data_IF_879972535766
#
_entry.id   IF_879972535766
#
_cell.length_a   1.000
_cell.length_b   1.000
_cell.length_c   1.000
_cell.angle_alpha   90.00
_cell.angle_beta   90.00
_cell.angle_gamma   90.00
#
_symmetry.space_group_name_H-M   'P 1'
#
loop_
_entity.id
_entity.type
_entity.pdbx_description
1 polymer ?
#
# COMPACT_ATOMS: atom_id res chain seq x y z
N UNK A 1 -25.36 0.18 11.11
CA UNK A 1 -23.94 0.97 11.60
C UNK A 1 -22.88 0.01 11.71
N UNK A 2 -21.42 -0.35 10.96
CA UNK A 2 -20.87 -1.17 11.54
C UNK A 2 -19.63 -0.31 12.53
N UNK A 3 -19.80 -1.08 13.70
CA UNK A 3 -18.76 -0.91 14.48
C UNK A 3 -17.10 -1.29 14.80
N UNK A 4 -16.67 -0.36 13.72
CA UNK A 4 -15.51 -0.33 13.59
C UNK A 4 -14.66 0.61 13.87
N UNK A 5 -13.26 0.06 15.09
CA UNK A 5 -12.71 0.50 15.34
C UNK A 5 -11.21 0.56 14.97
N UNK A 6 -10.63 2.47 14.83
CA UNK A 6 -9.26 1.78 14.74
C UNK A 6 -8.40 2.12 16.15
N UNK A 7 -7.52 0.84 16.27
CA UNK A 7 -7.10 0.50 17.99
C UNK A 7 -5.44 1.57 17.66
N UNK A 8 -5.37 0.92 16.34
CA UNK A 8 -3.63 1.60 15.91
C UNK A 8 -3.49 1.64 14.49
N UNK A 9 -2.59 2.90 14.51
CA UNK A 9 -2.05 2.57 12.50
C UNK A 9 -0.07 2.70 12.88
N UNK A 10 0.20 2.03 11.84
CA UNK A 10 1.41 2.27 11.88
C UNK A 10 2.43 1.85 11.10
N UNK A 11 3.64 1.93 10.90
CA UNK A 11 4.58 1.56 9.71
C UNK A 11 4.84 0.64 10.31
N UNK A 12 5.05 -0.82 9.54
CA UNK A 12 5.49 -2.20 10.11
C UNK A 12 6.66 -2.50 8.97
N UNK A 13 7.20 -1.75 8.30
CA UNK A 13 8.38 -2.06 7.70
C UNK A 13 8.44 -0.59 6.13
N UNK A 14 9.41 -0.74 6.21
CA UNK A 14 9.75 0.45 5.31
C UNK A 14 11.23 0.55 4.80
N UNK A 15 11.43 0.25 3.23
CA UNK A 15 12.58 0.53 3.25
C UNK A 15 12.83 1.75 2.06
N UNK A 16 13.99 2.30 1.37
CA UNK A 16 13.78 3.09 0.45
C UNK A 16 15.60 3.11 0.08
N UNK A 17 15.52 2.84 -1.15
CA UNK A 17 16.65 3.02 -1.85
C UNK A 17 17.21 4.06 -2.91
N UNK A 18 18.06 4.78 -3.32
CA UNK A 18 18.50 5.48 -3.99
C UNK A 18 19.72 4.81 -5.00
N UNK A 19 19.68 3.64 -6.08
CA UNK A 19 21.06 2.84 -6.29
C UNK A 19 21.69 3.70 -6.88
N UNK A 20 20.79 4.72 -7.92
CA UNK A 20 21.85 5.22 -9.03
C UNK A 20 22.50 6.74 -8.29
N UNK A 21 22.66 6.84 -6.60
CA UNK A 21 23.25 7.86 -6.17
C UNK A 21 24.69 7.63 -5.71
N UNK A 22 25.09 8.96 -5.90
CA UNK A 22 24.74 10.30 -6.22
C UNK A 22 25.14 10.65 -7.49
N UNK A 23 25.70 10.22 -8.62
CA UNK A 23 25.89 10.47 -9.94
C UNK A 23 24.23 10.78 -10.49
N UNK A 24 23.11 9.91 -9.97
CA UNK A 24 21.90 10.55 -10.85
C UNK A 24 21.37 12.47 -10.46
N UNK A 25 21.67 12.66 -9.28
CA UNK A 25 21.57 14.01 -8.78
C UNK A 25 22.81 14.75 -9.62
N UNK A 26 24.24 14.86 -10.03
CA UNK A 26 24.90 15.46 -10.84
C UNK A 26 24.72 15.12 -11.81
N UNK A 27 24.14 13.98 -12.54
CA UNK A 27 24.01 13.67 -14.74
C UNK A 27 22.53 14.30 -14.76
N UNK A 28 21.67 14.59 -13.55
CA UNK A 28 20.13 14.61 -13.89
C UNK A 28 19.18 13.25 -14.03
N UNK A 29 18.54 13.98 -14.41
CA UNK A 29 17.22 12.19 -14.96
C UNK A 29 16.22 12.49 -15.52
N UNK A 30 15.20 12.38 -17.29
CA UNK A 30 14.21 12.63 -17.19
C UNK A 30 13.43 12.36 -16.10
N UNK A 31 11.79 12.60 -16.67
CA UNK A 31 10.47 12.29 -16.05
C UNK A 31 10.51 10.67 -15.64
N UNK A 32 10.41 10.15 -14.16
CA UNK A 32 10.77 8.73 -13.82
C UNK A 32 9.74 7.99 -14.69
N UNK A 33 10.01 6.46 -14.81
CA UNK A 33 9.03 5.87 -15.13
C UNK A 33 8.06 4.74 -13.72
N UNK A 34 7.18 4.71 -13.44
CA UNK A 34 7.16 4.58 -12.14
C UNK A 34 5.91 3.21 -12.10
N UNK A 35 6.41 2.13 -11.54
CA UNK A 35 5.89 0.81 -11.40
C UNK A 35 5.35 0.73 -10.15
N UNK A 36 4.24 0.39 -10.06
CA UNK A 36 3.64 0.05 -8.64
C UNK A 36 2.98 -1.28 -8.48
N UNK A 37 3.10 -1.78 -7.34
CA UNK A 37 2.38 -3.05 -6.77
C UNK A 37 2.09 -2.98 -5.67
N UNK A 38 0.90 -3.58 -5.88
CA UNK A 38 0.16 -3.69 -4.04
C UNK A 38 -0.43 -4.55 -3.99
N UNK A 39 -0.30 -4.66 -2.41
CA UNK A 39 -0.77 -6.23 -1.65
C UNK A 39 -1.66 -5.63 -0.63
N UNK A 40 -2.85 -6.58 -0.58
CA UNK A 40 -3.26 -6.33 1.26
C UNK A 40 -3.20 -7.65 1.57
N UNK A 41 -2.88 -7.54 3.07
CA UNK A 41 -2.86 -8.56 3.72
C UNK A 41 -3.45 -8.50 4.84
N UNK A 42 -4.55 -9.21 5.39
CA UNK A 42 -5.45 -9.55 6.60
C UNK A 42 -5.04 -10.93 7.90
N UNK A 43 -5.24 -10.09 8.79
CA UNK A 43 -4.66 -11.17 9.77
C UNK A 43 -5.48 -10.80 11.32
N UNK A 44 -6.56 -12.16 11.27
CA UNK A 44 -6.93 -12.39 12.76
C UNK A 44 -6.16 -12.38 13.69
N UNK A 45 -5.97 -11.14 14.54
CA UNK A 45 -5.36 -11.17 16.17
C UNK A 45 -5.80 -12.28 17.41
N UNK A 46 -7.14 -11.66 17.20
CA UNK A 46 -7.79 -12.32 18.36
C UNK A 46 -9.64 -12.12 17.75
N UNK A 47 -10.60 -12.44 18.61
CA UNK A 47 -11.71 -12.06 18.46
C UNK A 47 -12.08 -10.89 18.31
N UNK A 48 -12.76 -10.32 17.28
CA UNK A 48 -13.29 -9.13 16.82
C UNK A 48 -11.57 -8.05 16.48
N UNK A 49 -10.46 -8.69 16.51
CA UNK A 49 -9.22 -8.08 16.51
C UNK A 49 -8.67 -8.29 15.06
N UNK A 50 -8.20 -7.78 14.39
CA UNK A 50 -7.71 -7.24 13.24
C UNK A 50 -6.51 -6.67 12.46
N UNK A 51 -5.47 -7.42 12.26
CA UNK A 51 -4.35 -6.46 11.49
C UNK A 51 -4.69 -6.49 10.43
N UNK A 52 -4.61 -5.53 9.48
CA UNK A 52 -4.52 -5.08 7.97
C UNK A 52 -3.49 -4.21 7.63
N UNK A 53 -2.61 -4.89 6.55
CA UNK A 53 -1.35 -4.74 6.22
C UNK A 53 -1.39 -3.75 4.51
N UNK A 54 -1.27 -2.84 4.08
CA UNK A 54 -1.24 -2.00 2.91
C UNK A 54 0.21 -2.44 2.64
N UNK A 55 0.63 -2.99 1.45
CA UNK A 55 1.80 -3.07 1.14
C UNK A 55 2.31 -2.34 -0.28
N UNK A 56 2.93 -1.47 -0.30
CA UNK A 56 3.06 -0.95 -2.01
C UNK A 56 4.64 -0.76 -2.41
N UNK A 57 4.72 -1.48 -3.39
CA UNK A 57 6.31 -1.51 -3.62
C UNK A 57 6.43 -0.39 -5.02
N UNK A 58 7.15 0.44 -4.88
CA UNK A 58 6.81 1.95 -5.92
C UNK A 58 8.84 1.70 -6.95
N UNK A 59 8.51 1.91 -7.80
CA UNK A 59 9.79 1.27 -8.55
C UNK A 59 10.01 2.65 -9.34
N UNK A 60 10.79 3.50 -9.34
CA UNK A 60 11.18 4.37 -10.03
C UNK A 60 12.50 4.35 -11.04
N UNK A 61 12.34 4.49 -12.28
CA UNK A 61 13.75 4.51 -13.25
C UNK A 61 13.56 5.33 -14.83
N UNK A 62 14.80 5.58 -15.00
CA UNK A 62 14.71 6.28 -16.49
C UNK A 62 15.52 5.65 -17.34
N UNK A 63 15.23 5.51 -18.44
CA UNK A 63 16.37 4.87 -19.36
C UNK A 63 17.06 3.78 -18.87
N UNK A 64 16.51 2.82 -18.08
CA UNK A 64 17.33 1.38 -17.69
C UNK A 64 17.74 1.58 -16.90
N UNK A 65 18.18 3.10 -15.84
CA UNK A 65 18.56 3.51 -14.89
C UNK A 65 17.33 3.04 -13.79
N UNK A 66 17.77 2.47 -12.44
CA UNK A 66 16.82 2.35 -11.20
C UNK A 66 17.18 3.28 -10.77
N UNK A 67 16.43 4.67 -10.45
CA UNK A 67 16.78 5.78 -9.50
C UNK A 67 15.88 5.61 -7.95
N UNK A 68 14.50 4.90 -7.93
CA UNK A 68 14.70 4.62 -7.06
C UNK A 68 13.78 3.28 -6.31
N UNK A 69 14.14 2.47 -5.19
CA UNK A 69 13.19 1.50 -4.75
C UNK A 69 12.32 1.87 -3.46
N UNK A 70 11.28 2.18 -3.38
CA UNK A 70 10.65 2.71 -2.40
C UNK A 70 9.59 0.91 -1.67
N UNK A 71 9.79 0.63 -0.96
CA UNK A 71 8.97 -0.87 -0.03
C UNK A 71 8.20 -0.15 1.08
N UNK A 72 6.86 -0.05 1.10
CA UNK A 72 6.54 0.11 2.51
C UNK A 72 5.50 -0.81 2.78
N UNK A 73 5.09 -1.22 4.30
CA UNK A 73 3.82 -2.34 4.50
C UNK A 73 3.58 -1.05 5.96
N UNK A 74 2.19 -0.57 5.89
CA UNK A 74 1.93 0.40 6.54
C UNK A 74 0.42 -0.18 7.14
N UNK A 75 0.06 -0.57 8.33
CA UNK A 75 -0.75 -1.48 9.08
C UNK A 75 -1.73 -0.83 9.77
N UNK A 76 -2.57 -1.25 9.90
CA UNK A 76 -3.57 -0.89 11.17
C UNK A 76 -4.13 -1.94 12.14
N UNK A 77 -4.52 -1.64 13.29
CA UNK A 77 -5.25 -2.68 14.10
C UNK A 77 -6.42 -2.34 14.32
N UNK A 78 -7.68 -3.20 13.81
CA UNK A 78 -8.77 -2.47 13.97
C UNK A 78 -9.87 -3.58 14.85
N UNK A 79 -10.76 -3.06 16.05
CA UNK A 79 -11.91 -3.98 16.26
C UNK A 79 -12.93 -3.82 15.62
N UNK A 80 -13.71 -5.04 15.27
CA UNK A 80 -14.60 -5.16 14.21
C UNK A 80 -15.61 -6.02 14.55
N UNK A 81 -16.47 -5.93 14.87
CA UNK A 81 -17.77 -6.58 15.48
C UNK A 81 -17.92 -7.90 14.40
N UNK A 82 -18.80 -8.68 14.81
CA UNK A 82 -18.64 -9.96 14.50
C UNK A 82 -19.84 -9.74 13.31
N UNK A 83 -20.11 -9.77 11.95
CA UNK A 83 -20.93 -10.08 10.84
C UNK A 83 -20.49 -10.81 9.72
N UNK A 84 -21.41 -11.01 9.08
CA UNK A 84 -21.66 -12.15 7.87
C UNK A 84 -20.19 -12.27 7.32
N UNK A 85 -19.62 -12.87 7.05
CA UNK A 85 -18.43 -13.08 6.15
C UNK A 85 -17.97 -12.75 5.28
N UNK A 86 -19.12 -12.92 4.02
CA UNK A 86 -18.70 -11.29 2.65
C UNK A 86 -18.68 -10.23 3.42
N UNK A 87 -19.61 -9.91 4.49
CA UNK A 87 -19.24 -8.29 4.57
C UNK A 87 -18.05 -8.04 5.63
N UNK A 88 -17.65 -9.07 6.11
CA UNK A 88 -16.66 -9.14 6.96
C UNK A 88 -15.62 -8.67 5.91
N UNK A 89 -15.51 -9.71 4.70
CA UNK A 89 -14.21 -10.02 4.13
C UNK A 89 -13.76 -8.58 3.35
N UNK A 90 -15.01 -7.61 3.04
CA UNK A 90 -15.21 -6.61 2.05
C UNK A 90 -14.82 -5.28 3.29
N UNK A 91 -15.58 -5.11 4.17
CA UNK A 91 -14.38 -4.25 5.45
C UNK A 91 -12.88 -4.35 5.38
N UNK A 92 -12.36 -5.98 5.52
CA UNK A 92 -11.12 -5.82 5.60
C UNK A 92 -10.36 -5.84 4.26
N UNK A 93 -10.97 -5.93 3.05
CA UNK A 93 -10.21 -6.04 1.86
C UNK A 93 -10.28 -4.74 1.18
N UNK A 94 -11.89 -3.89 1.72
CA UNK A 94 -11.78 -2.53 0.69
C UNK A 94 -11.72 -1.68 1.58
N UNK A 95 -12.31 -1.03 2.85
CA UNK A 95 -12.90 -0.21 3.58
C UNK A 95 -11.43 -0.30 4.74
N UNK A 96 -10.70 -1.13 4.86
CA UNK A 96 -9.63 -1.01 6.03
C UNK A 96 -8.83 -0.21 5.08
N UNK A 97 -8.10 -0.98 3.87
CA UNK A 97 -7.18 0.07 2.96
C UNK A 97 -7.48 0.98 2.73
N UNK A 98 -8.66 1.06 1.97
CA UNK A 98 -9.40 2.75 2.19
C UNK A 98 -8.89 3.88 3.20
N UNK A 99 -9.15 3.35 4.46
CA UNK A 99 -9.02 4.18 5.33
C UNK A 99 -7.31 4.21 5.77
N UNK A 100 -6.21 3.26 5.78
CA UNK A 100 -4.72 3.50 5.89
C UNK A 100 -4.27 4.01 4.42
N UNK A 101 -4.98 3.94 3.53
CA UNK A 101 -4.05 4.50 2.14
C UNK A 101 -3.79 6.28 2.19
N UNK A 102 -4.46 7.23 2.50
CA UNK A 102 -4.29 8.29 2.42
C UNK A 102 -2.35 8.39 3.43
N UNK A 103 -2.74 7.88 4.46
CA UNK A 103 -1.26 7.94 5.36
C UNK A 103 -0.11 7.53 4.18
N UNK A 104 -0.20 6.48 4.10
CA UNK A 104 0.75 5.65 3.76
C UNK A 104 1.35 6.91 2.52
N UNK A 105 0.49 7.36 1.37
CA UNK A 105 0.61 7.72 0.62
C UNK A 105 1.25 9.14 1.02
N UNK A 106 1.07 9.50 2.05
CA UNK A 106 2.00 11.02 2.88
C UNK A 106 3.15 10.48 3.01
N UNK A 107 3.62 9.22 3.64
CA UNK A 107 4.65 8.95 3.27
C UNK A 107 5.60 8.51 2.33
N UNK A 108 4.87 8.14 1.85
CA UNK A 108 5.70 7.91 0.25
C UNK A 108 5.96 9.51 -0.44
N UNK A 109 5.20 10.30 -0.47
CA UNK A 109 5.73 11.27 -1.04
C UNK A 109 6.69 12.25 -0.03
N UNK A 110 7.20 11.96 1.11
CA UNK A 110 7.76 12.48 2.32
C UNK A 110 8.73 11.83 2.04
N UNK A 111 9.01 10.61 1.97
CA UNK A 111 9.99 10.01 1.59
C UNK A 111 11.19 10.92 -0.04
N UNK A 112 10.29 10.67 -1.01
CA UNK A 112 10.75 10.85 -2.25
C UNK A 112 11.30 12.57 -2.16
N UNK A 113 10.74 13.00 -1.00
CA UNK A 113 11.02 14.83 -1.10
C UNK A 113 12.23 15.02 0.07
N UNK A 114 12.14 14.07 0.73
CA UNK A 114 13.68 13.94 1.74
C UNK A 114 14.63 13.13 0.71
N UNK A 115 14.60 12.56 -0.07
CA UNK A 115 15.80 11.91 -0.61
C UNK A 115 15.82 12.92 -2.60
N UNK A 116 15.55 14.16 -1.98
CA UNK A 116 16.13 15.18 -3.13
C UNK A 116 15.09 14.78 -4.73
N UNK A 117 13.77 14.41 -4.82
CA UNK A 117 13.44 13.65 -5.63
C UNK A 117 11.81 14.54 -5.56
N UNK A 118 11.17 15.26 -6.77
CA UNK A 118 9.76 15.46 -6.38
C UNK A 118 9.04 14.49 -5.71
N UNK A 119 8.30 14.86 -5.04
CA UNK A 119 6.94 14.42 -4.69
C UNK A 119 6.07 13.19 -4.95
N UNK A 120 6.16 12.35 -4.79
CA UNK A 120 5.77 10.71 -5.70
C UNK A 120 4.56 10.99 -5.13
N UNK A 121 3.16 11.10 -5.74
CA UNK A 121 1.51 11.59 -5.04
C UNK A 121 1.01 10.39 -6.04
N UNK A 122 1.03 9.21 -5.55
CA UNK A 122 -0.19 7.85 -5.71
C UNK A 122 -1.11 8.48 -5.95
N UNK A 123 -1.98 7.74 -7.41
CA UNK A 123 -3.25 8.08 -7.84
C UNK A 123 -4.14 7.35 -6.72
N UNK A 124 -5.23 8.18 -6.27
CA UNK A 124 -6.37 6.79 -5.92
C UNK A 124 -6.48 5.41 -6.17
N UNK A 125 -6.25 4.42 -5.17
CA UNK A 125 -6.53 3.29 -5.70
C UNK A 125 -7.73 2.76 -5.46
N UNK A 126 -8.42 1.99 -6.14
CA UNK A 126 -9.96 1.10 -6.49
C UNK A 126 -9.64 0.42 -5.18
N UNK A 127 -9.88 -0.11 -4.42
CA UNK A 127 -9.54 -1.45 -3.31
C UNK A 127 -10.79 -2.23 -3.49
N UNK A 128 -12.04 -1.65 -4.03
CA UNK A 128 -13.07 -2.42 -4.54
C UNK A 128 -13.37 -3.09 -5.89
N UNK A 129 -12.36 -2.77 -6.49
CA UNK A 129 -12.46 -2.79 -8.09
C UNK A 129 -10.79 -4.43 -7.91
N UNK A 130 -10.17 -4.20 -6.89
CA UNK A 130 -9.36 -4.97 -6.77
C UNK A 130 -9.34 -6.26 -6.06
N UNK A 131 -10.42 -5.93 -5.41
CA UNK A 131 -11.44 -7.09 -4.18
C UNK A 131 -11.45 -7.74 -5.61
N UNK A 132 -12.95 -7.00 -6.45
CA UNK A 132 -13.81 -7.82 -7.33
C UNK A 132 -12.27 -8.83 -8.25
N UNK A 133 -11.68 -8.03 -8.83
CA UNK A 133 -10.36 -9.19 -9.71
C UNK A 133 -9.73 -9.94 -9.23
N UNK A 134 -9.91 -10.04 -7.56
CA UNK A 134 -8.91 -11.27 -6.80
C UNK A 134 -10.02 -12.34 -6.30
N UNK A 135 -11.28 -11.81 -6.65
CA UNK A 135 -12.94 -12.73 -6.09
C UNK A 135 -12.94 -13.32 -7.47
N UNK A 136 -12.71 -12.98 -8.75
CA UNK A 136 -12.63 -13.40 -9.90
C UNK A 136 -12.08 -14.08 -10.11
N UNK A 137 -10.93 -14.25 -10.29
CA UNK A 137 -9.28 -15.28 -10.47
C UNK A 137 -9.68 -16.52 -9.00
N UNK A 138 -9.78 -16.28 -7.73
CA UNK A 138 -9.86 -17.02 -6.92
C UNK A 138 -11.12 -17.76 -6.90
N UNK A 139 -11.90 -17.66 -7.43
CA UNK A 139 -13.51 -18.66 -8.45
C UNK A 139 -12.90 -19.29 -9.53
N UNK A 140 -12.57 -18.78 -10.26
CA UNK A 140 -11.82 -19.39 -11.37
C UNK A 140 -10.69 -20.38 -10.93
N UNK A 141 -10.09 -20.08 -10.22
CA UNK A 141 -9.37 -21.16 -9.60
C UNK A 141 -10.05 -22.45 -8.99
N UNK A 142 -10.67 -22.19 -8.59
CA UNK A 142 -11.54 -23.32 -7.97
C UNK A 142 -12.61 -23.84 -8.93
N UNK A 143 -12.85 -23.96 -9.99
CA UNK A 143 -13.33 -24.47 -10.89
C UNK A 143 -12.53 -25.36 -11.81
#
# INVERSE_FOLDING_TARGET
>A
MSNIKVISQYIKDLSFETPASPEIFLEGHGKPNIELSIDIDAKKISDEIYEITLKILANASSNSTKIFICEIAYAGIFSIQKIEDEMMEQILLIYCPNLLFPFLRRIIANLTIDSAFPPLMIDPIDFADLYSKRKIISDSTLN
#
